data_IF_436895922370
#
_entry.id   IF_436895922370
#
_cell.length_a   1.000
_cell.length_b   1.000
_cell.length_c   1.000
_cell.angle_alpha   90.00
_cell.angle_beta   90.00
_cell.angle_gamma   90.00
#
_symmetry.space_group_name_H-M   'P 1'
#
loop_
_entity.id
_entity.type
_entity.pdbx_description
1 polymer ?
#
# COMPACT_ATOMS: atom_id res chain seq x y z
N UNK A 1 17.29 36.59 -8.22
CA UNK A 1 15.48 36.20 -8.18
C UNK A 1 15.53 34.56 -8.49
N UNK A 2 16.01 33.69 -7.30
CA UNK A 2 15.93 32.55 -6.98
C UNK A 2 16.25 31.75 -5.69
N UNK A 3 14.88 32.59 -5.14
CA UNK A 3 15.04 32.02 -3.53
C UNK A 3 14.75 30.15 -3.40
N UNK A 4 15.99 29.30 -2.69
CA UNK A 4 15.99 28.63 -2.13
C UNK A 4 14.08 27.54 -2.28
N UNK A 5 13.94 26.45 -2.94
CA UNK A 5 12.96 25.65 -2.37
C UNK A 5 13.33 24.44 -1.33
N UNK A 6 13.60 25.22 -0.28
CA UNK A 6 14.35 24.21 1.11
C UNK A 6 12.94 23.45 1.29
N UNK A 7 13.12 21.95 0.84
CA UNK A 7 11.99 20.89 0.60
C UNK A 7 12.54 20.11 2.17
N UNK A 8 12.16 20.84 3.13
CA UNK A 8 12.64 20.50 4.57
C UNK A 8 11.10 20.20 5.44
N UNK A 9 10.56 19.04 4.86
CA UNK A 9 10.08 18.67 6.15
C UNK A 9 8.90 17.27 5.75
N UNK A 10 10.07 16.15 5.10
CA UNK A 10 8.92 14.96 4.91
C UNK A 10 8.81 14.57 6.55
N UNK A 11 7.78 14.70 7.11
CA UNK A 11 7.42 14.47 8.41
C UNK A 11 7.59 12.74 8.51
N UNK A 12 8.49 12.70 9.38
CA UNK A 12 8.91 11.04 9.23
C UNK A 12 7.82 10.21 10.33
N UNK A 13 6.71 9.90 9.43
CA UNK A 13 5.88 8.45 9.72
C UNK A 13 6.40 7.14 10.22
N UNK A 14 6.75 7.37 11.24
CA UNK A 14 7.92 5.96 11.62
C UNK A 14 6.98 4.96 12.17
N UNK A 15 6.51 3.86 11.06
CA UNK A 15 6.38 2.74 10.81
C UNK A 15 6.88 1.85 11.78
N UNK A 16 5.53 1.16 12.71
CA UNK A 16 6.24 0.48 13.70
C UNK A 16 7.19 -0.78 14.07
N UNK A 17 8.22 -0.89 14.26
CA UNK A 17 8.95 -1.98 13.97
C UNK A 17 9.10 -3.49 13.96
N UNK A 18 7.66 -3.70 14.62
CA UNK A 18 7.09 -4.73 14.65
C UNK A 18 6.41 -5.38 12.73
N UNK A 19 6.24 -5.05 12.46
CA UNK A 19 5.59 -5.10 11.03
C UNK A 19 6.98 -5.32 9.93
N UNK A 20 6.85 -6.81 9.40
CA UNK A 20 8.23 -7.51 8.74
C UNK A 20 7.35 -7.50 7.48
N UNK A 21 8.04 -7.61 5.93
CA UNK A 21 7.23 -8.27 4.91
C UNK A 21 7.29 -9.88 4.93
N UNK A 22 5.92 -10.05 4.85
CA UNK A 22 5.85 -11.87 5.42
C UNK A 22 4.94 -11.53 6.22
N UNK A 23 4.92 -10.90 6.92
CA UNK A 23 3.68 -11.00 8.21
C UNK A 23 2.84 -11.30 7.85
N UNK A 24 1.88 -12.35 8.74
CA UNK A 24 0.42 -12.11 8.56
C UNK A 24 -0.07 -11.44 9.48
N UNK A 25 -1.44 -10.71 8.43
CA UNK A 25 -1.96 -9.23 9.50
C UNK A 25 -3.60 -9.57 9.16
N UNK A 26 -4.22 -9.15 10.06
CA UNK A 26 -5.63 -8.96 9.96
C UNK A 26 -5.93 -7.49 10.29
N UNK A 27 -7.19 -6.74 9.43
CA UNK A 27 -7.58 -5.91 8.95
C UNK A 27 -8.90 -5.52 10.03
N UNK A 28 -8.47 -4.52 11.17
CA UNK A 28 -9.05 -4.34 11.63
C UNK A 28 -10.21 -3.28 11.80
N UNK A 29 -10.35 -2.60 10.80
CA UNK A 29 -10.84 -1.05 10.13
C UNK A 29 -11.21 -1.31 9.17
N UNK A 30 -12.29 -0.37 8.09
CA UNK A 30 -12.32 -0.28 7.22
C UNK A 30 -13.41 -1.22 6.21
N UNK A 31 -13.51 -0.95 5.02
CA UNK A 31 -14.24 -1.82 3.83
C UNK A 31 -14.03 -3.24 4.26
N UNK A 32 -12.86 -3.88 4.49
CA UNK A 32 -11.99 -5.21 4.58
C UNK A 32 -12.29 -5.50 5.79
N UNK A 33 -12.78 -5.31 6.68
CA UNK A 33 -12.49 -5.51 8.41
C UNK A 33 -12.57 -7.03 8.42
N UNK A 34 -12.02 -7.25 9.16
CA UNK A 34 -12.15 -9.04 9.31
C UNK A 34 -10.95 -10.07 8.60
N UNK A 35 -10.56 -9.35 7.34
CA UNK A 35 -9.94 -10.27 6.62
C UNK A 35 -9.01 -10.46 7.18
N UNK A 36 -7.86 -11.46 6.60
CA UNK A 36 -6.72 -11.58 7.14
C UNK A 36 -5.63 -11.90 5.32
N UNK A 37 -4.76 -11.34 5.68
CA UNK A 37 -3.78 -11.43 4.61
C UNK A 37 -2.08 -11.33 5.04
N UNK A 38 -1.30 -11.45 4.08
CA UNK A 38 0.27 -11.42 3.92
C UNK A 38 1.00 -9.86 3.67
N UNK A 39 1.78 -9.88 4.37
CA UNK A 39 2.48 -7.68 4.35
C UNK A 39 3.30 -8.47 2.76
N UNK A 40 2.77 -7.61 1.92
CA UNK A 40 3.83 -7.57 0.53
C UNK A 40 4.79 -6.45 0.91
N UNK A 41 4.65 -5.77 0.66
CA UNK A 41 5.27 -4.40 0.66
C UNK A 41 4.88 -3.34 2.01
N UNK A 42 5.99 -2.78 2.49
CA UNK A 42 6.16 -2.07 3.51
C UNK A 42 6.84 -0.31 3.24
N UNK A 43 5.90 1.01 3.33
CA UNK A 43 6.14 2.17 2.94
C UNK A 43 6.62 2.58 4.47
N UNK A 44 7.86 2.56 4.77
CA UNK A 44 8.13 3.21 6.17
C UNK A 44 7.87 4.55 6.23
N UNK A 45 7.96 5.53 5.24
CA UNK A 45 7.79 6.73 4.89
C UNK A 45 6.57 7.63 5.36
N UNK A 46 5.39 6.89 4.50
CA UNK A 46 4.05 6.58 4.54
C UNK A 46 2.86 6.39 6.01
N UNK A 47 3.95 5.47 6.19
CA UNK A 47 2.92 4.61 7.46
C UNK A 47 1.57 3.37 6.20
N UNK A 48 1.89 3.42 5.39
CA UNK A 48 1.48 2.34 4.77
C UNK A 48 1.91 1.00 4.54
N UNK A 49 1.33 -0.06 4.41
CA UNK A 49 1.41 -1.33 3.92
C UNK A 49 0.89 -1.61 2.78
N UNK A 50 1.43 -2.87 1.32
CA UNK A 50 0.67 -3.34 0.74
C UNK A 50 0.36 -4.80 1.40
N UNK A 51 -1.06 -5.17 1.81
CA UNK A 51 -1.26 -6.62 1.76
C UNK A 51 -1.64 -7.34 0.95
N UNK A 52 -1.72 -8.55 0.82
CA UNK A 52 -2.17 -9.16 -0.38
C UNK A 52 -3.60 -9.82 -0.33
N UNK A 53 -4.07 -9.76 -1.53
CA UNK A 53 -5.50 -9.70 -1.50
C UNK A 53 -6.33 -8.90 -0.98
N UNK A 54 -6.04 -7.68 -0.43
CA UNK A 54 -7.01 -6.34 0.61
C UNK A 54 -6.62 -5.02 -0.44
N UNK A 55 -7.46 -4.38 -1.08
CA UNK A 55 -8.05 -3.30 -1.07
C UNK A 55 -7.30 -3.28 -2.34
N UNK A 56 -7.68 -4.26 -3.32
CA UNK A 56 -7.70 -5.09 -4.85
C UNK A 56 -8.63 -3.12 -5.65
N UNK A 57 -7.97 -2.99 -6.61
CA UNK A 57 -8.92 -2.01 -7.72
C UNK A 57 -8.42 -2.55 -8.97
N UNK A 58 -9.15 -2.37 -9.83
CA UNK A 58 -9.82 -2.33 -11.02
C UNK A 58 -8.79 -1.54 -11.81
N UNK A 59 -7.78 -1.05 -12.78
CA UNK A 59 -7.04 0.01 -14.11
C UNK A 59 -7.49 -0.71 -14.92
N UNK A 60 -8.16 0.03 -16.05
CA UNK A 60 -8.19 0.06 -17.37
C UNK A 60 -6.57 0.11 -17.99
N UNK A 61 -5.78 -0.53 -18.24
CA UNK A 61 -4.61 0.30 -18.88
C UNK A 61 -5.04 -0.59 -20.47
N UNK A 62 -4.50 1.08 -20.95
CA UNK A 62 -4.27 1.38 -22.64
C UNK A 62 -3.69 0.11 -23.04
N UNK A 63 -3.55 0.06 -24.41
CA UNK A 63 -2.88 -1.03 -24.94
C UNK A 63 -1.29 -0.27 -25.35
N UNK A 64 -0.19 -0.99 -24.42
CA UNK A 64 0.91 -0.49 -25.08
C UNK A 64 1.72 -0.16 -26.67
N UNK A 65 1.41 -1.61 -27.34
CA UNK A 65 1.88 -1.24 -28.81
C UNK A 65 0.46 -2.03 -29.50
N UNK A 66 0.71 -1.76 -30.90
CA UNK A 66 -0.30 -2.05 -31.85
C UNK A 66 -0.41 -3.09 -31.56
N UNK A 67 -1.69 -3.92 -32.30
CA UNK A 67 -2.50 -5.15 -31.91
C UNK A 67 -2.57 -6.07 -30.46
N UNK A 68 -2.35 -5.19 -29.59
CA UNK A 68 -2.94 -5.35 -28.08
C UNK A 68 -4.23 -5.05 -27.87
N UNK A 69 -5.06 -5.96 -26.95
CA UNK A 69 -5.68 -5.29 -26.66
C UNK A 69 -5.78 -4.52 -25.01
N UNK A 70 -6.47 -3.74 -24.75
CA UNK A 70 -6.78 -3.43 -23.41
C UNK A 70 -6.74 -4.28 -22.31
N UNK A 71 -5.96 -4.15 -21.17
CA UNK A 71 -6.65 -5.06 -20.28
C UNK A 71 -7.19 -4.78 -18.98
N UNK A 72 -7.98 -5.10 -18.44
CA UNK A 72 -8.23 -5.26 -17.10
C UNK A 72 -7.80 -5.71 -15.94
N UNK A 73 -6.56 -4.74 -15.22
CA UNK A 73 -5.53 -5.21 -14.48
C UNK A 73 -6.14 -4.98 -12.78
N UNK A 74 -6.20 -6.02 -12.34
CA UNK A 74 -6.13 -6.21 -10.79
C UNK A 74 -5.08 -5.64 -10.53
N UNK A 75 -5.02 -4.92 -9.13
CA UNK A 75 -3.68 -4.68 -8.09
C UNK A 75 -4.00 -4.19 -6.24
N UNK A 76 -3.05 -4.63 -5.87
CA UNK A 76 -4.13 -4.55 -4.31
C UNK A 76 -3.07 -2.93 -4.12
N UNK A 77 -4.19 -1.97 -3.21
CA UNK A 77 -3.44 -0.52 -3.17
C UNK A 77 -3.08 -0.93 -1.51
N UNK A 78 -1.87 0.35 -1.08
CA UNK A 78 -2.03 0.12 0.54
C UNK A 78 -2.78 0.50 0.69
N UNK A 79 -2.92 0.06 1.92
CA UNK A 79 -3.61 0.68 3.65
C UNK A 79 -3.03 0.93 4.79
N UNK A 80 -3.50 2.16 5.64
CA UNK A 80 -2.59 2.32 6.26
C UNK A 80 -2.35 1.76 7.59
N UNK A 81 -1.12 1.62 8.40
CA UNK A 81 -0.60 0.41 9.64
C UNK A 81 -1.35 0.64 10.50
N UNK A 82 -2.25 1.81 10.85
CA UNK A 82 -3.21 2.05 12.31
C UNK A 82 -4.47 0.48 11.99
N UNK A 83 -4.75 0.51 10.30
CA UNK A 83 -5.96 -0.24 10.37
C UNK A 83 -5.70 -1.87 10.38
N UNK A 84 -4.27 -2.52 10.71
CA UNK A 84 -4.18 -3.58 11.34
C UNK A 84 -3.70 -4.11 12.13
N UNK A 85 -4.13 -5.60 12.26
CA UNK A 85 -3.27 -5.71 13.73
C UNK A 85 -2.46 -7.36 13.11
N UNK A 86 -0.85 -7.15 13.71
CA UNK A 86 -0.25 -8.48 13.86
C UNK A 86 -1.01 -9.49 14.18
N UNK A 87 -1.18 -10.69 13.22
CA UNK A 87 -1.74 -11.77 13.91
C UNK A 87 -0.02 -12.81 14.25
N UNK A 88 0.21 -12.93 15.72
CA UNK A 88 1.47 -13.46 15.85
C UNK A 88 1.81 -14.42 15.69
#
# INVERSE_FOLDING_TARGET
MTSRISNSKVKNKKVSKKIKVGAQVKIIAGKQKGETGEVLKIFRDKGMVIVQSINCKKKHQKPKQEGQSGEIIEFEKPIQVSNIALLS
#
